data_IF_894456404711
#
_entry.id   IF_894456404711
#
_cell.length_a   1.000
_cell.length_b   1.000
_cell.length_c   1.000
_cell.angle_alpha   90.00
_cell.angle_beta   90.00
_cell.angle_gamma   90.00
#
_symmetry.space_group_name_H-M   'P 1'
#
loop_
_entity.id
_entity.type
_entity.pdbx_description
1 polymer ?
#
# COMPACT_ATOMS: atom_id res chain seq x y z
N UNK A 1 6.58 6.59 29.02
CA UNK A 1 5.77 6.18 27.84
C UNK A 1 6.88 6.15 26.76
N UNK A 2 6.72 4.71 26.56
CA UNK A 2 7.95 4.34 25.02
C UNK A 2 7.44 5.02 24.16
N UNK A 3 8.19 5.69 22.92
CA UNK A 3 7.84 6.20 21.81
C UNK A 3 8.29 5.83 20.52
N UNK A 4 7.85 5.69 19.61
CA UNK A 4 8.54 5.15 18.37
C UNK A 4 8.37 6.03 17.21
N UNK A 5 9.31 6.00 16.43
CA UNK A 5 9.45 6.99 15.31
C UNK A 5 9.06 5.95 14.06
N UNK A 6 8.04 6.59 13.45
CA UNK A 6 7.51 5.92 12.20
C UNK A 6 7.85 7.45 10.86
N UNK A 7 7.25 7.11 9.51
CA UNK A 7 7.31 8.04 8.61
C UNK A 7 6.06 8.24 8.26
N UNK A 8 5.13 9.08 8.87
CA UNK A 8 3.74 10.18 8.64
C UNK A 8 3.81 10.30 6.81
N UNK A 9 2.73 10.07 6.08
CA UNK A 9 2.45 10.66 4.83
C UNK A 9 1.66 12.00 5.02
N UNK A 10 2.07 13.13 4.53
CA UNK A 10 1.36 14.36 4.63
C UNK A 10 1.59 14.70 3.07
N UNK A 11 0.24 15.38 2.68
CA UNK A 11 -0.05 16.09 1.10
C UNK A 11 1.31 16.98 1.21
N UNK A 12 1.80 16.74 0.03
CA UNK A 12 2.93 17.92 -0.62
C UNK A 12 2.28 19.17 -0.55
N UNK A 13 2.94 20.19 -0.30
CA UNK A 13 2.17 21.75 -0.78
C UNK A 13 3.69 22.26 -1.04
N UNK A 14 5.37 22.06 -0.70
CA UNK A 14 5.91 22.48 -0.88
C UNK A 14 7.25 21.84 -1.89
N UNK A 15 6.67 20.47 -2.53
CA UNK A 15 7.79 19.82 -3.78
C UNK A 15 8.50 19.05 -3.23
N UNK A 16 8.34 18.57 -1.83
CA UNK A 16 9.66 18.00 -1.14
C UNK A 16 8.82 16.48 -1.52
N UNK A 17 9.00 15.93 -2.54
CA UNK A 17 8.43 14.41 -2.66
C UNK A 17 9.44 13.54 -2.25
N UNK A 18 8.83 12.39 -1.98
CA UNK A 18 9.31 11.29 -1.36
C UNK A 18 9.40 10.29 -1.73
N UNK A 19 9.25 10.16 -3.07
CA UNK A 19 8.97 9.21 -3.86
C UNK A 19 7.46 8.61 -4.12
N UNK A 20 7.04 8.97 -2.95
CA UNK A 20 5.58 8.40 -2.94
C UNK A 20 4.09 9.10 -3.43
N UNK A 21 3.70 8.52 -3.85
CA UNK A 21 1.99 8.75 -4.97
C UNK A 21 1.44 8.11 -4.45
N UNK A 22 0.11 8.45 -4.13
CA UNK A 22 -1.21 7.97 -3.77
C UNK A 22 -2.33 7.50 -5.12
N UNK A 23 -2.64 6.57 -5.23
CA UNK A 23 -3.93 6.89 -6.65
C UNK A 23 -3.45 7.08 -7.60
N UNK A 24 -3.90 7.61 -9.02
CA UNK A 24 -3.62 7.75 -10.10
C UNK A 24 -4.25 7.01 -11.22
N UNK A 25 -4.25 7.38 -12.85
CA UNK A 25 -5.54 6.60 -12.97
C UNK A 25 -5.20 6.45 -14.53
N UNK A 26 -4.32 6.25 -15.02
CA UNK A 26 -3.59 6.05 -16.78
C UNK A 26 -4.13 4.81 -16.83
N UNK A 27 -4.95 4.00 -17.46
CA UNK A 27 -5.08 2.50 -17.75
C UNK A 27 -3.87 1.98 -18.72
N UNK A 28 -2.67 1.77 -18.37
CA UNK A 28 -1.93 1.07 -19.43
C UNK A 28 -2.42 -0.18 -20.09
N UNK A 29 -1.47 -0.46 -21.18
CA UNK A 29 -1.92 -1.83 -21.95
C UNK A 29 -1.44 -3.13 -21.00
N UNK A 30 -0.38 -2.82 -20.30
CA UNK A 30 -0.44 -3.93 -19.32
C UNK A 30 -1.01 -3.64 -17.69
N UNK A 31 -2.24 -3.43 -17.26
CA UNK A 31 -2.62 -3.10 -16.55
C UNK A 31 -3.09 -4.55 -15.85
N UNK A 32 -2.91 -4.59 -14.67
CA UNK A 32 -3.02 -6.00 -13.07
C UNK A 32 -4.48 -6.00 -13.63
N UNK A 33 -5.20 -7.13 -13.53
CA UNK A 33 -6.57 -7.31 -13.18
C UNK A 33 -6.50 -8.32 -12.07
N UNK A 34 -7.70 -8.32 -11.72
CA UNK A 34 -8.34 -9.52 -10.78
C UNK A 34 -8.61 -10.88 -10.91
N UNK A 35 -9.26 -11.93 -10.57
CA UNK A 35 -9.45 -13.42 -10.78
C UNK A 35 -10.64 -13.45 -11.75
N UNK A 36 -11.66 -11.80 -11.22
CA UNK A 36 -12.98 -11.96 -12.29
C UNK A 36 -12.77 -11.38 -13.51
N UNK A 37 -11.72 -11.11 -13.69
CA UNK A 37 -11.28 -9.72 -15.09
C UNK A 37 -11.05 -8.05 -14.87
N UNK A 38 -11.13 -7.83 -13.89
CA UNK A 38 -11.34 -6.93 -13.50
C UNK A 38 -10.19 -6.12 -13.39
N UNK A 39 -9.66 -4.74 -13.95
CA UNK A 39 -8.98 -3.60 -13.50
C UNK A 39 -7.89 -3.39 -12.21
N UNK A 40 -7.48 -3.97 -11.74
CA UNK A 40 -7.04 -3.61 -9.82
C UNK A 40 -6.95 -2.14 -9.90
N UNK A 41 -7.82 -1.57 -9.10
CA UNK A 41 -6.85 0.13 -8.49
C UNK A 41 -5.99 -0.13 -8.32
N UNK A 42 -4.91 0.86 -8.59
CA UNK A 42 -3.45 0.98 -8.21
C UNK A 42 -3.78 2.85 -6.84
N UNK A 43 -3.09 1.88 -5.72
CA UNK A 43 -3.23 2.27 -4.59
C UNK A 43 -2.01 3.70 -4.27
N UNK A 44 -1.06 2.91 -4.86
CA UNK A 44 0.28 3.73 -4.24
C UNK A 44 1.00 3.21 -5.25
N UNK A 45 2.16 4.00 -5.36
CA UNK A 45 3.23 4.19 -6.02
C UNK A 45 4.33 4.34 -5.26
N UNK A 46 5.94 4.03 -5.41
CA UNK A 46 7.03 4.49 -4.71
C UNK A 46 8.07 4.15 -5.76
N UNK A 47 8.67 5.22 -5.56
CA UNK A 47 10.31 5.25 -6.52
C UNK A 47 11.10 4.81 -5.92
N UNK A 48 11.67 3.36 -5.65
CA UNK A 48 12.43 2.98 -4.30
C UNK A 48 13.73 3.78 -4.57
N UNK A 49 14.43 4.62 -5.70
CA UNK A 49 15.66 5.39 -5.48
C UNK A 49 15.33 6.40 -4.72
N UNK A 50 14.17 7.23 -4.82
CA UNK A 50 14.20 8.60 -4.54
C UNK A 50 14.00 8.21 -2.56
N UNK A 51 12.98 7.21 -2.54
CA UNK A 51 12.29 6.13 -1.49
C UNK A 51 13.59 5.90 -0.21
N UNK A 52 14.46 5.47 -0.91
CA UNK A 52 15.62 4.97 -0.12
C UNK A 52 16.54 5.48 0.07
N UNK A 53 16.88 6.91 -0.69
CA UNK A 53 17.59 7.99 -0.15
C UNK A 53 17.72 8.48 1.23
N UNK A 54 16.50 8.61 1.47
CA UNK A 54 15.95 8.70 2.94
C UNK A 54 15.72 7.72 3.84
N UNK A 55 14.84 6.69 3.50
CA UNK A 55 14.35 5.74 3.92
C UNK A 55 15.07 4.49 3.65
N UNK A 56 16.44 4.06 3.70
CA UNK A 56 16.66 2.85 2.90
C UNK A 56 16.75 1.31 3.96
N UNK A 57 16.44 1.75 4.71
CA UNK A 57 16.01 0.69 6.16
C UNK A 57 15.03 0.06 5.57
N UNK A 58 14.03 0.77 5.44
CA UNK A 58 13.08 -0.76 4.41
C UNK A 58 13.15 -1.20 3.08
N UNK A 59 14.09 -1.51 2.59
CA UNK A 59 15.14 -2.48 1.71
C UNK A 59 14.53 -2.78 0.56
N UNK A 60 13.84 -1.56 -0.18
CA UNK A 60 13.16 -1.80 -1.31
C UNK A 60 14.55 -1.77 -2.40
N UNK A 61 13.70 -2.79 -3.55
CA UNK A 61 14.86 -3.00 -4.67
C UNK A 61 15.16 -1.56 -5.45
N UNK A 62 16.50 -1.11 -5.33
CA UNK A 62 16.88 0.26 -6.07
C UNK A 62 16.51 -0.12 -7.69
N UNK A 63 16.61 0.97 -8.07
CA UNK A 63 16.00 0.86 -9.82
C UNK A 63 15.05 0.51 -10.23
N UNK A 64 13.78 0.14 -9.45
CA UNK A 64 12.55 -0.28 -9.28
C UNK A 64 11.64 0.62 -8.89
N UNK A 65 10.28 1.03 -9.05
CA UNK A 65 9.29 1.33 -8.82
C UNK A 65 8.35 -0.28 -7.97
N UNK A 66 7.57 0.53 -6.91
CA UNK A 66 6.40 -0.56 -6.25
C UNK A 66 5.31 0.11 -6.14
N UNK A 67 4.76 -0.60 -6.95
CA UNK A 67 3.38 -0.48 -7.16
C UNK A 67 2.34 -1.25 -6.23
N UNK A 68 1.33 -0.85 -5.14
CA UNK A 68 0.76 -2.04 -4.58
C UNK A 68 -0.87 -1.38 -5.15
N UNK A 69 -1.85 -2.64 -5.25
CA UNK A 69 -3.05 -2.82 -6.19
C UNK A 69 -3.90 -3.32 -5.58
N UNK A 70 -5.14 -3.10 -5.15
CA UNK A 70 -6.08 -3.69 -5.00
C UNK A 70 -7.46 -3.43 -5.63
N UNK A 71 -8.29 -4.99 -5.34
CA UNK A 71 -9.62 -5.20 -6.19
C UNK A 71 -10.73 -3.91 -5.22
N UNK A 72 -10.85 -2.88 -6.19
CA UNK A 72 -12.40 -2.25 -6.27
C UNK A 72 -13.36 -2.48 -6.89
N UNK A 73 -14.50 -2.29 -7.07
CA UNK A 73 -15.59 -2.01 -7.59
C UNK A 73 -16.90 -1.38 -7.03
N UNK A 74 -17.66 -0.63 -7.81
CA UNK A 74 -18.61 0.04 -7.54
C UNK A 74 -19.97 -0.69 -7.83
N UNK A 75 -19.73 -1.47 -8.80
CA UNK A 75 -20.75 -2.16 -9.00
C UNK A 75 -21.17 -3.78 -8.22
N UNK A 76 -20.22 -3.61 -7.50
CA UNK A 76 -20.10 -5.38 -6.34
C UNK A 76 -20.08 -5.26 -5.15
N UNK A 77 -20.08 -5.88 -4.29
CA UNK A 77 -19.28 -6.31 -3.03
C UNK A 77 -17.82 -6.69 -3.24
N UNK A 78 -16.71 -6.46 -2.82
CA UNK A 78 -15.52 -6.29 -3.19
C UNK A 78 -14.83 -6.84 -1.64
N UNK A 79 -15.28 -6.51 -0.56
CA UNK A 79 -14.51 -6.56 0.63
C UNK A 79 -13.89 -7.65 1.03
N UNK A 80 -14.39 -8.75 0.56
CA UNK A 80 -14.29 -10.28 0.68
C UNK A 80 -12.78 -10.42 -0.18
N UNK A 81 -12.64 -9.77 -1.21
CA UNK A 81 -11.54 -9.66 -1.99
C UNK A 81 -10.51 -9.46 -1.85
N UNK A 82 -10.37 -8.54 -0.51
CA UNK A 82 -9.55 -7.34 0.23
C UNK A 82 -9.35 -7.65 1.66
N UNK A 83 -10.04 -8.06 1.97
CA UNK A 83 -10.08 -8.26 3.66
C UNK A 83 -9.52 -9.77 3.89
N UNK A 84 -8.11 -9.62 5.04
CA UNK A 84 -7.66 -10.42 6.06
C UNK A 84 -7.35 -10.19 8.03
N UNK A 85 -7.84 -11.15 8.02
CA UNK A 85 -7.62 -11.64 9.73
C UNK A 85 -6.67 -12.46 10.20
N UNK A 86 -6.10 -13.41 9.26
CA UNK A 86 -5.23 -13.86 9.81
C UNK A 86 -5.62 -15.64 9.48
N UNK A 87 -6.68 -15.90 8.50
CA UNK A 87 -7.57 -16.96 8.59
C UNK A 87 -6.75 -17.74 7.04
N UNK A 88 -6.45 -19.19 6.66
CA UNK A 88 -5.33 -19.09 5.88
C UNK A 88 -6.50 -19.19 4.41
N UNK A 89 -7.67 -19.67 4.28
CA UNK A 89 -8.33 -19.25 3.43
C UNK A 89 -8.59 -18.09 2.81
N UNK A 90 -8.69 -17.06 3.78
CA UNK A 90 -8.95 -15.97 3.01
C UNK A 90 -7.13 -15.46 2.34
N UNK A 91 -5.72 -15.93 3.21
CA UNK A 91 -5.14 -15.74 2.59
C UNK A 91 -4.50 -16.34 1.31
N UNK A 92 -5.11 -17.51 0.91
CA UNK A 92 -4.89 -18.18 -0.32
C UNK A 92 -6.06 -17.77 -1.16
N UNK A 93 -6.85 -17.16 -0.45
CA UNK A 93 -8.04 -16.12 -1.72
C UNK A 93 -7.81 -14.79 -2.66
N UNK A 94 -6.68 -14.29 -1.37
CA UNK A 94 -6.47 -13.05 -1.83
C UNK A 94 -5.05 -13.31 -3.18
N UNK A 95 -4.32 -14.38 -2.52
CA UNK A 95 -3.24 -14.57 -3.54
C UNK A 95 -3.50 -15.00 -4.72
N UNK A 96 -4.60 -15.32 -5.14
CA UNK A 96 -5.07 -15.46 -6.56
C UNK A 96 -4.83 -14.42 -7.44
N UNK A 97 -4.94 -13.30 -6.89
CA UNK A 97 -4.44 -11.81 -7.17
C UNK A 97 -5.62 -11.16 -7.01
N UNK A 98 -6.34 -10.61 -6.25
CA UNK A 98 -7.18 -10.30 -5.78
C UNK A 98 -6.30 -8.58 -5.46
N UNK A 99 -5.83 -8.81 -4.66
CA UNK A 99 -4.82 -7.56 -4.37
C UNK A 99 -3.02 -7.86 -4.88
N UNK A 100 -1.83 -7.30 -5.46
CA UNK A 100 -0.95 -7.30 -5.98
C UNK A 100 0.09 -6.23 -5.46
N UNK A 101 1.13 -6.19 -5.16
CA UNK A 101 2.32 -5.72 -5.20
C UNK A 101 3.82 -5.72 -6.26
N UNK A 102 3.57 -4.76 -6.90
CA UNK A 102 4.98 -5.21 -8.09
C UNK A 102 6.31 -4.23 -8.15
N UNK A 103 7.40 -4.97 -8.63
CA UNK A 103 8.18 -4.18 -8.84
C UNK A 103 8.51 -4.14 -10.17
N UNK A 104 8.55 -2.61 -10.86
CA UNK A 104 8.54 -2.03 -12.30
C UNK A 104 9.92 -1.64 -12.23
N UNK A 105 10.35 -1.54 -13.57
CA UNK A 105 11.79 -0.76 -14.36
C UNK A 105 10.75 0.70 -14.23
N UNK A 106 9.68 0.31 -14.81
CA UNK A 106 9.08 1.92 -15.11
C UNK A 106 7.88 2.03 -14.55
N UNK A 107 7.24 3.30 -13.60
CA UNK A 107 5.96 3.54 -13.31
C UNK A 107 5.25 3.19 -13.93
N UNK A 108 3.68 2.47 -13.52
CA UNK A 108 2.57 2.64 -14.17
C UNK A 108 1.72 3.71 -14.46
N UNK A 109 1.88 4.59 -13.47
CA UNK A 109 1.52 6.24 -13.70
C UNK A 109 1.99 6.80 -14.79
N UNK A 110 1.61 7.17 -15.67
CA UNK A 110 2.20 8.33 -16.90
C UNK A 110 1.63 10.07 -16.54
N UNK A 111 2.77 10.72 -16.62
CA UNK A 111 2.33 11.81 -16.25
C UNK A 111 1.56 12.71 -17.52
N UNK A 112 0.03 12.42 -17.10
CA UNK A 112 -0.97 13.08 -17.52
C UNK A 112 -1.24 14.43 -17.26
N UNK A 113 -1.40 15.49 -17.71
CA UNK A 113 -2.22 16.87 -17.01
C UNK A 113 -3.63 16.24 -16.59
N UNK A 114 -3.94 16.57 -15.17
CA UNK A 114 -5.22 16.50 -14.86
C UNK A 114 -5.56 15.35 -14.09
N UNK A 115 -5.00 14.43 -14.27
CA UNK A 115 -5.11 12.57 -13.34
C UNK A 115 -5.07 12.63 -11.84
N UNK A 116 -5.73 14.12 -11.50
CA UNK A 116 -5.80 13.45 -9.63
C UNK A 116 -4.22 12.94 -8.83
N UNK A 117 -2.86 13.03 -9.63
CA UNK A 117 -1.73 12.43 -8.70
C UNK A 117 -1.49 13.48 -7.58
N UNK A 118 -1.62 12.79 -6.50
CA UNK A 118 -1.01 13.82 -5.43
C UNK A 118 0.41 13.20 -4.83
N UNK A 119 1.42 14.18 -4.93
CA UNK A 119 2.41 14.26 -4.46
C UNK A 119 2.52 14.47 -2.83
N UNK A 120 3.35 13.29 -2.08
CA UNK A 120 3.26 13.24 -0.53
C UNK A 120 4.50 13.25 -0.16
N UNK A 121 4.67 13.89 0.77
CA UNK A 121 5.80 13.84 2.15
C UNK A 121 6.08 13.18 2.60
N UNK A 122 6.99 12.57 3.25
CA UNK A 122 6.94 11.71 4.24
C UNK A 122 7.71 12.39 5.47
N UNK A 123 7.41 12.22 6.87
CA UNK A 123 7.62 13.57 7.82
C UNK A 123 8.04 12.23 9.07
N UNK A 124 8.98 12.76 9.34
CA UNK A 124 9.53 11.91 11.01
C UNK A 124 8.08 11.95 11.83
N UNK A 125 7.22 11.50 12.59
CA UNK A 125 6.52 11.39 13.37
C UNK A 125 6.93 10.13 14.16
N UNK A 126 6.81 11.36 15.86
CA UNK A 126 6.87 10.20 17.20
C UNK A 126 5.73 9.28 17.77
N UNK A 127 5.33 8.40 16.82
CA UNK A 127 4.05 7.43 17.60
C UNK A 127 4.01 6.52 19.08
N UNK A 128 3.06 6.85 20.03
CA UNK A 128 2.93 6.60 21.12
C UNK A 128 2.85 5.04 21.10
N UNK A 129 3.69 4.10 21.66
CA UNK A 129 3.77 2.87 21.41
C UNK A 129 2.38 1.98 21.69
N UNK A 130 1.70 2.50 22.43
CA UNK A 130 -0.12 1.99 22.96
C UNK A 130 -1.10 2.98 22.19
N UNK A 131 -0.85 3.65 20.95
CA UNK A 131 -1.45 4.35 19.90
C UNK A 131 -2.00 3.54 18.98
N UNK A 132 -3.89 3.45 18.55
CA UNK A 132 -3.70 3.32 17.23
C UNK A 132 -4.09 4.23 16.54
N UNK A 133 -3.22 4.15 15.32
CA UNK A 133 -2.63 4.92 14.55
C UNK A 133 -3.54 4.98 13.42
N UNK A 134 -4.47 6.18 13.07
CA UNK A 134 -5.79 6.80 11.92
C UNK A 134 -5.01 7.05 10.93
N UNK A 135 -3.70 6.90 10.55
CA UNK A 135 -2.99 7.46 9.36
C UNK A 135 -2.35 6.73 8.41
N UNK A 136 -2.10 7.42 7.14
CA UNK A 136 -0.68 6.88 6.68
C UNK A 136 -0.09 7.33 7.26
N UNK A 137 1.40 5.83 7.24
CA UNK A 137 2.86 5.63 7.70
C UNK A 137 3.41 4.65 6.86
N UNK A 138 5.09 4.77 6.74
CA UNK A 138 5.75 4.01 6.66
C UNK A 138 6.41 3.33 7.97
N UNK A 139 6.87 1.85 8.31
CA UNK A 139 7.32 2.01 9.49
C UNK A 139 7.82 -0.29 9.34
N UNK A 140 9.09 -0.26 9.71
CA UNK A 140 9.45 -1.76 10.08
C UNK A 140 8.71 -2.48 11.28
N UNK A 141 8.03 -1.83 12.11
CA UNK A 141 7.25 -2.08 12.99
C UNK A 141 5.95 -2.23 13.10
N UNK A 142 5.54 -3.03 13.63
CA UNK A 142 3.27 -3.34 13.06
C UNK A 142 3.17 -2.82 14.14
N UNK A 143 1.40 -1.91 13.52
CA UNK A 143 0.99 -1.17 14.13
C UNK A 143 0.25 -1.81 15.05
N UNK A 144 -0.35 -0.93 16.09
CA UNK A 144 -1.41 -1.40 16.87
C UNK A 144 -2.63 -1.68 16.60
N UNK A 145 -3.35 -2.35 16.67
CA UNK A 145 -4.65 -2.49 16.09
C UNK A 145 -4.85 -3.92 14.34
N UNK A 146 -3.37 -3.73 13.94
CA UNK A 146 -3.04 -4.98 13.09
C UNK A 146 -3.12 -6.15 13.69
N UNK A 147 -4.31 -7.43 12.91
CA UNK A 147 -4.60 -8.46 13.66
C UNK A 147 -4.02 -9.53 12.88
N UNK A 148 -3.55 -10.80 13.03
CA UNK A 148 -3.73 -11.92 12.34
C UNK A 148 -2.31 -12.33 11.26
N UNK A 149 -1.35 -11.69 11.57
CA UNK A 149 -0.48 -10.89 10.95
C UNK A 149 0.94 -12.26 11.15
N UNK A 150 0.90 -12.87 12.11
CA UNK A 150 2.01 -13.82 12.77
C UNK A 150 2.90 -14.51 11.89
N UNK A 151 1.75 -15.56 11.10
CA UNK A 151 1.94 -15.87 9.93
C UNK A 151 2.55 -15.74 8.76
N UNK A 152 1.97 -14.26 8.30
CA UNK A 152 2.94 -13.80 7.63
C UNK A 152 4.69 -13.30 7.59
N UNK A 153 4.54 -13.14 9.23
CA UNK A 153 6.09 -12.62 9.57
C UNK A 153 7.26 -13.75 9.13
N UNK A 154 6.51 -15.12 8.62
CA UNK A 154 8.05 -15.62 8.39
C UNK A 154 8.48 -15.48 6.70
N UNK A 155 7.71 -15.49 5.61
CA UNK A 155 7.97 -15.21 4.42
C UNK A 155 7.80 -13.62 4.27
N UNK A 156 7.35 -12.58 5.06
CA UNK A 156 7.07 -11.30 4.26
C UNK A 156 7.49 -10.05 6.03
N UNK A 157 7.92 -9.10 5.15
CA UNK A 157 8.03 -7.96 6.03
C UNK A 157 7.52 -6.91 6.07
N UNK A 158 6.84 -6.11 7.46
CA UNK A 158 6.27 -4.87 7.06
C UNK A 158 6.62 -4.36 6.66
N UNK A 159 6.11 -3.11 5.99
CA UNK A 159 6.81 -1.86 5.57
C UNK A 159 5.77 -0.13 5.89
N UNK A 160 4.73 -0.81 5.95
CA UNK A 160 3.60 0.12 6.22
C UNK A 160 2.04 0.03 6.18
N UNK A 161 1.33 1.21 6.66
CA UNK A 161 0.04 1.80 6.84
C UNK A 161 -0.70 2.56 5.78
N UNK A 162 -1.80 2.13 4.71
CA UNK A 162 -2.30 3.21 3.96
C UNK A 162 -3.66 3.19 4.89
N UNK A 163 -4.14 4.43 5.52
CA UNK A 163 -5.67 4.91 5.71
C UNK A 163 -6.48 5.06 4.62
N UNK A 164 -7.39 4.57 4.45
CA UNK A 164 -8.38 5.16 3.73
C UNK A 164 -8.85 6.28 3.15
N UNK A 165 -9.05 6.83 4.39
CA UNK A 165 -9.14 8.34 4.22
C UNK A 165 -8.01 9.21 3.74
N UNK A 166 -6.63 8.99 3.46
CA UNK A 166 -5.87 9.73 3.15
C UNK A 166 -5.40 9.19 1.96
N UNK A 167 -6.20 8.94 1.22
CA UNK A 167 -6.17 7.95 -0.30
C UNK A 167 -7.03 9.04 -0.98
N UNK A 168 -7.02 9.69 -2.16
CA UNK A 168 -7.90 10.44 -2.90
C UNK A 168 -8.81 9.63 -3.62
N UNK A 169 -9.92 9.68 -2.89
CA UNK A 169 -11.13 9.14 -3.87
C UNK A 169 -13.04 9.95 -3.73
N UNK A 170 -13.35 9.82 -4.64
CA UNK A 170 -14.79 10.42 -5.13
C UNK A 170 -15.45 10.16 -4.28
N UNK A 171 -14.95 8.70 -4.20
CA UNK A 171 -16.56 7.75 -3.58
C UNK A 171 -16.41 7.06 -2.38
N UNK A 172 -15.68 7.70 -1.16
CA UNK A 172 -16.35 7.00 0.12
C UNK A 172 -14.69 5.88 0.54
N UNK A 173 -14.02 5.84 -0.16
CA UNK A 173 -12.65 5.16 0.21
C UNK A 173 -11.93 4.09 -0.74
N UNK A 174 -10.83 4.13 -1.22
CA UNK A 174 -10.07 3.64 -2.18
C UNK A 174 -9.94 2.31 -1.92
N UNK A 175 -10.50 1.75 -0.67
CA UNK A 175 -10.68 0.59 0.43
C UNK A 175 -11.79 -0.32 0.41
N UNK A 176 -12.97 0.86 0.15
CA UNK A 176 -14.11 0.21 0.32
C UNK A 176 -14.56 1.03 1.55
N UNK A 177 -14.18 1.00 2.73
CA UNK A 177 -14.79 2.12 3.45
C UNK A 177 -13.83 3.53 4.32
N UNK A 178 -14.38 4.07 5.09
CA UNK A 178 -13.71 5.21 5.11
C UNK A 178 -12.61 5.28 6.28
N UNK A 179 -13.07 4.12 6.93
CA UNK A 179 -11.98 3.89 8.23
C UNK A 179 -11.15 2.77 8.37
N UNK A 180 -11.56 2.29 6.89
CA UNK A 180 -10.37 0.62 6.45
C UNK A 180 -8.60 1.28 6.85
N UNK A 181 -8.56 -0.16 6.94
CA UNK A 181 -6.51 0.53 7.03
C UNK A 181 -6.22 -0.81 5.87
N UNK A 182 -5.77 -0.42 5.40
CA UNK A 182 -4.55 -1.30 4.31
C UNK A 182 -3.15 -1.57 4.85
N UNK A 183 -2.65 -2.68 5.06
CA UNK A 183 -1.50 -3.21 5.19
C UNK A 183 -0.25 -3.77 4.16
N UNK A 184 0.78 -3.33 4.15
CA UNK A 184 1.78 -3.30 2.85
C UNK A 184 2.77 -4.16 3.52
N UNK A 185 2.91 -5.67 3.35
CA UNK A 185 3.91 -6.69 3.40
C UNK A 185 5.10 -6.74 2.15
N UNK A 186 6.14 -6.87 2.29
CA UNK A 186 7.51 -7.11 0.71
C UNK A 186 7.51 -8.71 1.24
N UNK A 187 7.89 -9.09 0.43
CA UNK A 187 8.42 -10.66 0.21
C UNK A 187 9.69 -10.59 0.63
N UNK A 188 10.31 -11.24 1.94
CA UNK A 188 11.78 -11.44 1.88
C UNK A 188 12.22 -11.77 1.02
N UNK A 189 12.00 -12.75 0.33
CA UNK A 189 12.61 -13.75 -0.85
C UNK A 189 11.70 -12.98 -1.96
N UNK A 190 12.43 -12.57 -2.88
CA UNK A 190 11.87 -11.77 -4.12
C UNK A 190 12.10 -12.66 -5.06
N UNK A 191 11.37 -13.46 -6.04
CA UNK A 191 11.90 -14.28 -7.12
C UNK A 191 10.67 -13.91 -8.09
N UNK A 192 9.67 -13.26 -7.85
CA UNK A 192 8.95 -12.56 -8.76
C UNK A 192 9.00 -11.24 -8.81
N UNK A 193 8.92 -10.33 -9.57
CA UNK A 193 8.58 -9.03 -9.85
C UNK A 193 7.57 -8.76 -9.61
N UNK A 194 5.93 -9.88 -10.33
CA UNK A 194 4.92 -9.32 -10.09
C UNK A 194 3.67 -9.56 -8.88
N UNK A 195 5.18 -10.99 -7.90
CA UNK A 195 4.05 -10.92 -6.91
C UNK A 195 5.00 -10.69 -5.43
N UNK A 196 5.56 -9.59 -5.81
CA UNK A 196 6.26 -8.64 -4.72
C UNK A 196 6.27 -8.91 -3.31
N UNK A 197 5.20 -9.06 -2.95
CA UNK A 197 4.45 -8.71 -1.72
C UNK A 197 2.81 -9.06 -1.25
N UNK A 198 2.75 -8.84 -0.29
CA UNK A 198 1.14 -8.82 0.34
C UNK A 198 0.03 -7.71 0.50
N UNK A 199 -0.97 -7.35 0.10
CA UNK A 199 -1.67 -6.27 0.65
C UNK A 199 -2.84 -6.86 0.82
N UNK A 200 -3.02 -6.18 2.06
CA UNK A 200 -4.87 -6.51 3.00
C UNK A 200 -5.28 -5.61 3.52
N UNK A 201 -6.65 -5.32 3.66
CA UNK A 201 -7.60 -4.30 4.24
C UNK A 201 -7.82 -5.08 5.68
N UNK A 202 -7.85 -4.61 6.59
CA UNK A 202 -8.63 -4.46 7.94
C UNK A 202 -9.79 -3.14 8.19
N UNK A 203 -11.05 -3.68 8.73
CA UNK A 203 -11.71 -2.50 9.14
C UNK A 203 -12.16 -3.24 11.01
N UNK A 204 -12.10 -1.85 11.25
CA UNK A 204 -12.87 -1.80 12.60
C UNK A 204 -14.11 -2.36 13.11
#
# INVERSE_FOLDING_TARGET
>A
MNMRTVYKLFQDQNGNDSGVFLGGGALGENWPKNPLGENLKLLLTIDNNVFNERFGEFGLPNGKFTSVFSTYSDDRYFLDDVVYFGDSVEFDYIRKGFTRILFTDEPFLKDCEGDGKKSFCLKSYELQDDAFPAFSFFSNKLPNGLNGCEKLLSEYRFIGQIYSSDIPSKDGGALGLSDAVGYIFINKCISDDNDAGFFFVQTA
#
